data_IF_877392495162
#
_entry.id   IF_877392495162
#
_cell.length_a   1.000
_cell.length_b   1.000
_cell.length_c   1.000
_cell.angle_alpha   90.00
_cell.angle_beta   90.00
_cell.angle_gamma   90.00
#
_symmetry.space_group_name_H-M   'P 1'
#
loop_
_entity.id
_entity.type
_entity.pdbx_description
1 polymer ?
#
# COMPACT_ATOMS: atom_id res chain seq x y z
N UNK A 1 14.20 -2.97 -13.88
CA UNK A 1 14.37 -3.37 -15.10
C UNK A 1 14.72 -4.48 -15.73
N UNK A 2 14.99 -4.79 -17.13
CA UNK A 2 15.24 -6.18 -17.42
C UNK A 2 16.01 -5.71 -19.00
N UNK A 3 17.35 -6.66 -18.98
CA UNK A 3 18.22 -7.10 -19.80
C UNK A 3 17.08 -7.73 -22.09
N UNK A 4 17.79 -7.54 -22.70
CA UNK A 4 17.39 -7.98 -23.82
C UNK A 4 17.43 -9.16 -23.73
N UNK A 5 17.80 -10.01 -22.91
CA UNK A 5 18.05 -11.54 -22.87
C UNK A 5 15.92 -11.59 -21.77
N UNK A 6 16.06 -11.01 -21.00
CA UNK A 6 14.45 -11.28 -20.34
C UNK A 6 13.70 -10.70 -21.13
N UNK A 7 13.70 -9.60 -21.66
CA UNK A 7 12.65 -9.27 -23.08
C UNK A 7 12.58 -10.08 -23.75
N UNK A 8 13.30 -10.74 -24.27
CA UNK A 8 13.21 -11.76 -25.65
C UNK A 8 12.98 -12.88 -24.83
N UNK A 9 12.92 -13.39 -23.50
CA UNK A 9 11.83 -14.38 -23.21
C UNK A 9 10.65 -14.07 -22.78
N UNK A 10 10.35 -12.78 -22.35
CA UNK A 10 8.88 -12.90 -22.13
C UNK A 10 8.24 -12.41 -23.02
N UNK A 11 8.50 -11.40 -24.66
CA UNK A 11 7.89 -11.22 -25.34
C UNK A 11 7.76 -12.79 -26.71
N UNK A 12 8.69 -13.89 -26.06
CA UNK A 12 8.77 -15.23 -27.18
C UNK A 12 9.59 -14.59 -28.21
N UNK A 13 10.36 -13.87 -28.24
CA UNK A 13 11.28 -13.72 -29.63
C UNK A 13 12.19 -13.53 -29.28
N UNK A 14 13.15 -13.64 -30.81
CA UNK A 14 14.30 -13.86 -30.79
C UNK A 14 15.44 -12.43 -30.22
N UNK A 15 16.71 -12.49 -29.51
CA UNK A 15 17.46 -11.41 -29.21
C UNK A 15 17.48 -10.40 -30.11
N UNK A 16 17.80 -10.81 -31.23
CA UNK A 16 18.30 -10.01 -32.28
C UNK A 16 16.92 -9.35 -32.78
N UNK A 17 15.95 -9.45 -32.42
CA UNK A 17 14.78 -8.54 -33.07
C UNK A 17 14.95 -7.24 -31.96
N UNK A 18 14.73 -7.77 -30.78
CA UNK A 18 14.83 -6.99 -29.58
C UNK A 18 15.99 -5.83 -29.66
N UNK A 19 16.94 -6.04 -30.16
CA UNK A 19 18.30 -5.27 -30.87
C UNK A 19 18.03 -4.57 -32.09
N UNK A 20 17.39 -4.95 -32.84
CA UNK A 20 17.04 -4.33 -34.29
C UNK A 20 15.76 -3.42 -33.97
N UNK A 21 14.65 -3.48 -32.64
CA UNK A 21 13.73 -2.75 -32.61
C UNK A 21 14.33 -1.45 -32.00
N UNK A 22 15.42 -1.70 -31.13
CA UNK A 22 15.77 -0.66 -29.79
C UNK A 22 16.75 -0.06 -30.80
N UNK A 23 17.38 -0.36 -31.52
CA UNK A 23 17.98 0.62 -32.37
C UNK A 23 17.12 1.32 -33.33
N UNK A 24 16.26 0.31 -33.81
CA UNK A 24 15.02 1.21 -34.90
C UNK A 24 14.27 2.73 -34.05
N UNK A 25 13.25 1.88 -32.85
CA UNK A 25 12.59 2.96 -32.88
C UNK A 25 13.87 3.36 -31.06
N UNK A 26 14.55 4.22 -31.51
CA UNK A 26 15.55 4.65 -29.66
C UNK A 26 14.75 5.78 -29.44
N UNK A 27 14.00 6.80 -30.29
CA UNK A 27 13.50 7.67 -30.26
C UNK A 27 12.51 7.82 -28.92
N UNK A 28 11.69 6.19 -29.25
CA UNK A 28 10.51 5.88 -27.93
C UNK A 28 10.93 5.20 -27.22
N UNK A 29 12.01 4.73 -26.92
CA UNK A 29 12.75 4.14 -25.30
C UNK A 29 13.53 5.31 -24.87
N UNK A 30 13.64 4.50 -23.23
CA UNK A 30 14.30 5.72 -22.44
C UNK A 30 16.42 5.37 -22.80
N UNK A 31 16.98 6.41 -21.97
CA UNK A 31 17.96 6.19 -22.07
C UNK A 31 19.14 4.76 -21.50
N UNK A 32 18.60 4.06 -21.19
CA UNK A 32 18.93 3.17 -20.21
C UNK A 32 18.41 2.02 -21.14
N UNK A 33 17.36 2.03 -22.30
CA UNK A 33 17.63 1.25 -23.40
C UNK A 33 18.14 1.71 -24.52
N UNK A 34 18.56 2.88 -24.62
CA UNK A 34 19.91 2.92 -25.67
C UNK A 34 21.02 4.02 -25.11
N UNK A 35 21.46 3.17 -24.06
CA UNK A 35 22.95 3.68 -23.42
C UNK A 35 23.86 3.59 -24.30
N UNK A 36 25.55 4.38 -23.51
CA UNK A 36 26.31 4.19 -24.03
C UNK A 36 26.88 3.30 -24.75
N UNK A 37 28.70 3.27 -25.76
CA UNK A 37 29.05 1.81 -25.98
C UNK A 37 29.48 1.46 -24.75
N UNK A 38 29.34 -0.04 -24.77
CA UNK A 38 29.86 -1.23 -23.67
C UNK A 38 28.96 -0.47 -22.49
N UNK A 39 27.95 -0.42 -21.95
CA UNK A 39 26.86 -0.63 -21.16
C UNK A 39 25.87 -1.83 -21.29
N UNK A 40 25.18 -2.07 -20.28
CA UNK A 40 24.03 -3.45 -20.19
C UNK A 40 22.88 -2.34 -20.91
N UNK A 41 22.47 -2.55 -22.16
CA UNK A 41 20.70 -2.51 -22.54
C UNK A 41 19.70 -3.04 -21.42
N UNK A 42 19.01 -1.91 -20.54
CA UNK A 42 18.00 -2.40 -19.84
C UNK A 42 17.24 -1.35 -19.94
N UNK A 43 15.70 -2.25 -20.06
CA UNK A 43 14.32 -1.72 -20.19
C UNK A 43 13.50 -1.53 -19.12
N UNK A 44 13.04 -0.39 -18.94
CA UNK A 44 11.45 -0.03 -18.20
C UNK A 44 10.43 -0.77 -18.62
N UNK A 45 9.29 -0.27 -17.81
CA UNK A 45 8.25 -0.61 -17.96
C UNK A 45 7.18 0.18 -19.50
N UNK A 46 7.78 1.60 -19.34
CA UNK A 46 7.53 2.40 -20.71
C UNK A 46 8.21 1.80 -21.81
N UNK A 47 9.37 1.26 -21.80
CA UNK A 47 10.50 0.77 -23.00
C UNK A 47 9.10 -0.50 -23.26
N UNK A 48 9.14 -1.65 -22.18
CA UNK A 48 8.30 -2.68 -22.51
C UNK A 48 6.94 -2.70 -23.25
N UNK A 49 6.09 -1.39 -22.73
CA UNK A 49 4.93 -1.14 -23.78
C UNK A 49 4.73 -0.73 -24.84
N UNK A 50 6.30 -0.01 -25.39
CA UNK A 50 6.85 0.62 -26.83
C UNK A 50 6.95 -1.19 -27.73
N UNK A 51 7.79 -1.85 -26.71
CA UNK A 51 8.38 -3.14 -27.52
C UNK A 51 7.22 -4.36 -27.95
N UNK A 52 6.08 -4.21 -27.11
CA UNK A 52 4.92 -4.67 -27.24
C UNK A 52 4.04 -4.42 -28.48
N UNK A 53 4.19 -3.22 -28.82
CA UNK A 53 3.21 -2.45 -29.88
C UNK A 53 3.76 -2.66 -30.94
N UNK A 54 5.39 -2.33 -30.94
CA UNK A 54 6.28 -2.75 -32.15
C UNK A 54 5.69 -4.83 -32.43
N UNK A 55 6.37 -5.51 -31.40
CA UNK A 55 5.69 -7.12 -31.58
C UNK A 55 4.25 -7.40 -32.33
N UNK A 56 3.30 -6.05 -31.85
CA UNK A 56 2.19 -6.91 -32.34
C UNK A 56 1.98 -6.39 -33.75
N UNK A 57 2.57 -5.25 -34.38
CA UNK A 57 2.44 -4.67 -35.49
C UNK A 57 3.89 -4.96 -36.72
N UNK A 58 5.28 -5.03 -36.14
CA UNK A 58 5.97 -5.74 -37.28
C UNK A 58 6.43 -6.04 -37.84
N UNK A 59 5.26 -7.52 -38.23
CA UNK A 59 5.01 -8.42 -39.41
C UNK A 59 4.09 -7.53 -40.12
N UNK A 60 3.26 -6.47 -40.11
CA UNK A 60 1.96 -6.33 -40.68
C UNK A 60 1.57 -4.77 -41.46
N UNK A 61 3.04 -3.84 -40.61
CA UNK A 61 3.13 -2.21 -41.00
C UNK A 61 4.05 -2.12 -40.93
N UNK A 62 4.74 -0.66 -42.16
CA UNK A 62 5.65 -0.33 -41.91
C UNK A 62 6.32 0.07 -40.50
N UNK A 63 7.39 0.46 -40.71
CA UNK A 63 8.44 0.96 -39.36
C UNK A 63 7.40 2.96 -38.96
N UNK A 64 7.00 3.34 -40.42
CA UNK A 64 6.41 4.75 -40.46
C UNK A 64 5.24 4.99 -39.38
N UNK A 65 4.47 3.68 -39.76
CA UNK A 65 2.88 3.32 -39.22
C UNK A 65 3.25 3.28 -37.86
N UNK A 66 3.90 2.52 -37.81
CA UNK A 66 4.11 1.94 -36.12
C UNK A 66 5.03 3.56 -34.96
N UNK A 67 5.63 4.13 -36.00
CA UNK A 67 6.11 5.58 -35.28
C UNK A 67 4.73 5.62 -35.50
N UNK A 68 3.87 6.03 -36.38
CA UNK A 68 2.78 7.27 -35.95
C UNK A 68 1.74 6.57 -34.35
N UNK A 69 1.98 5.36 -34.31
CA UNK A 69 1.02 4.18 -33.36
C UNK A 69 1.69 4.87 -32.13
N UNK A 70 2.97 5.05 -31.60
CA UNK A 70 3.80 5.24 -30.77
C UNK A 70 3.67 7.00 -30.60
N UNK A 71 3.60 7.73 -31.31
CA UNK A 71 3.30 9.43 -31.37
C UNK A 71 2.13 9.35 -31.33
N UNK A 72 1.50 8.65 -31.27
CA UNK A 72 -0.13 8.52 -30.87
C UNK A 72 -0.54 8.32 -29.72
N UNK A 73 0.36 7.49 -28.80
CA UNK A 73 0.10 6.88 -27.49
C UNK A 73 -0.29 5.54 -27.57
N UNK A 74 -0.47 4.80 -28.46
CA UNK A 74 -1.81 4.01 -28.64
C UNK A 74 -0.59 2.59 -27.65
N UNK A 75 0.35 2.39 -27.61
CA UNK A 75 0.93 2.09 -26.87
C UNK A 75 0.70 1.81 -25.50
N UNK A 76 0.15 2.87 -24.81
CA UNK A 76 -0.13 3.17 -23.36
C UNK A 76 -1.95 2.73 -23.05
N UNK A 77 -2.38 2.44 -24.19
CA UNK A 77 -3.89 1.81 -23.73
C UNK A 77 -4.03 0.50 -23.79
N UNK A 78 -5.08 0.05 -23.29
CA UNK A 78 -5.47 -1.47 -23.74
C UNK A 78 -4.76 -2.26 -23.16
N UNK A 79 -5.04 -3.38 -23.96
CA UNK A 79 -3.72 -4.74 -23.83
C UNK A 79 -2.68 -4.29 -23.66
N UNK A 80 -1.73 -3.40 -24.41
CA UNK A 80 -0.47 -3.17 -24.38
C UNK A 80 0.08 -2.43 -23.22
N UNK A 81 -0.68 -1.71 -22.27
CA UNK A 81 -0.17 -1.02 -20.95
C UNK A 81 -0.56 -2.26 -20.12
N UNK A 82 -1.58 -3.44 -19.99
CA UNK A 82 -2.08 -4.37 -19.45
C UNK A 82 -0.90 -5.39 -19.11
N UNK A 83 -0.38 -5.25 -20.18
CA UNK A 83 0.24 -6.79 -20.04
C UNK A 83 1.94 -5.98 -19.45
N UNK A 84 2.67 -4.72 -20.25
CA UNK A 84 3.56 -4.60 -19.60
C UNK A 84 3.56 -4.06 -18.21
N UNK A 85 2.08 -3.73 -17.26
CA UNK A 85 1.71 -3.92 -15.55
C UNK A 85 1.76 -5.30 -15.15
N UNK A 86 1.45 -6.15 -15.72
CA UNK A 86 1.12 -7.50 -15.13
C UNK A 86 3.11 -8.48 -15.35
N UNK A 87 3.94 -7.52 -16.26
CA UNK A 87 4.92 -8.04 -15.93
C UNK A 87 5.90 -6.80 -15.24
N UNK A 88 5.63 -6.08 -14.74
CA UNK A 88 6.53 -5.06 -13.93
C UNK A 88 5.88 -5.37 -12.32
N UNK A 89 7.55 -5.53 -11.89
CA UNK A 89 7.09 -5.34 -9.88
C UNK A 89 5.88 -4.79 -9.86
N UNK A 90 5.22 -4.76 -9.19
CA UNK A 90 4.24 -3.91 -8.17
C UNK A 90 5.41 -2.81 -7.52
N UNK A 91 6.14 -3.31 -6.21
CA UNK A 91 7.22 -2.67 -5.62
C UNK A 91 8.49 -2.59 -6.40
N UNK A 92 8.67 -1.42 -6.44
CA UNK A 92 9.81 -1.00 -6.83
C UNK A 92 10.46 0.08 -6.00
N UNK A 93 12.09 -0.57 -6.48
CA UNK A 93 12.61 0.71 -5.38
C UNK A 93 13.14 2.04 -5.92
N UNK A 94 13.39 2.19 -7.14
CA UNK A 94 13.34 3.70 -7.54
C UNK A 94 12.10 4.08 -8.67
N UNK A 95 11.96 5.26 -8.25
CA UNK A 95 11.01 5.94 -9.02
C UNK A 95 11.44 6.00 -10.48
N UNK A 96 10.27 6.00 -11.12
CA UNK A 96 10.44 5.85 -12.76
C UNK A 96 10.63 7.56 -13.09
N UNK A 97 11.98 7.91 -13.86
CA UNK A 97 11.86 9.38 -14.15
C UNK A 97 10.76 9.96 -14.69
N UNK A 98 10.17 9.45 -15.69
CA UNK A 98 9.06 10.48 -16.22
C UNK A 98 7.62 10.46 -14.81
N UNK A 99 7.96 10.16 -14.08
CA UNK A 99 6.98 10.37 -13.15
C UNK A 99 6.85 11.71 -12.45
N UNK A 100 5.85 12.50 -12.24
CA UNK A 100 6.04 13.50 -11.27
C UNK A 100 5.54 12.87 -10.05
N UNK A 101 6.02 13.74 -8.85
CA UNK A 101 5.40 13.47 -7.36
C UNK A 101 4.20 13.19 -6.62
N UNK A 102 3.59 14.14 -7.22
CA UNK A 102 1.96 14.45 -7.33
C UNK A 102 0.95 13.81 -8.13
N UNK A 103 1.39 12.63 -8.46
CA UNK A 103 0.81 11.66 -9.51
C UNK A 103 -0.41 11.03 -8.61
N UNK A 104 -0.69 9.68 -9.73
CA UNK A 104 -2.00 8.58 -8.57
C UNK A 104 -0.65 7.64 -8.10
N UNK A 105 0.26 7.70 -8.04
CA UNK A 105 1.36 6.56 -7.39
C UNK A 105 1.21 6.38 -6.07
N UNK A 106 1.64 5.34 -4.92
CA UNK A 106 1.63 4.97 -3.85
C UNK A 106 3.08 5.08 -3.88
N UNK A 107 3.39 5.75 -2.57
CA UNK A 107 4.56 5.39 -1.29
C UNK A 107 4.50 4.88 -0.71
N UNK A 108 5.44 3.94 -0.26
CA UNK A 108 5.69 2.81 0.93
C UNK A 108 6.76 3.24 1.26
N UNK A 109 7.11 3.96 2.53
CA UNK A 109 8.52 3.86 3.24
C UNK A 109 8.69 3.34 4.74
N UNK A 110 9.70 2.28 4.62
CA UNK A 110 9.69 1.05 5.36
C UNK A 110 10.55 1.00 6.58
N UNK A 111 11.67 1.82 6.77
CA UNK A 111 12.62 2.07 7.44
C UNK A 111 13.02 3.61 7.96
N UNK A 112 12.00 4.45 8.45
CA UNK A 112 12.78 5.61 8.81
C UNK A 112 12.70 5.26 10.69
N UNK A 113 13.98 5.76 11.15
CA UNK A 113 14.22 5.56 12.23
C UNK A 113 13.41 6.80 13.26
N UNK A 114 13.07 7.52 12.75
CA UNK A 114 12.50 9.07 13.06
C UNK A 114 11.00 8.87 13.64
N UNK A 115 10.69 9.10 14.74
CA UNK A 115 9.45 8.97 15.65
C UNK A 115 8.42 9.97 15.12
N UNK A 116 8.95 11.12 13.92
CA UNK A 116 7.63 11.60 12.78
C UNK A 116 7.41 10.57 11.70
N UNK A 117 8.06 9.49 11.57
CA UNK A 117 7.27 8.50 10.30
C UNK A 117 6.21 7.86 11.49
N UNK A 118 6.25 7.40 12.84
CA UNK A 118 5.58 6.62 12.89
C UNK A 118 4.23 7.70 13.59
N UNK A 119 4.25 8.75 13.44
CA UNK A 119 3.58 9.26 13.78
C UNK A 119 2.30 9.77 12.93
N UNK A 120 3.30 9.62 11.61
CA UNK A 120 2.84 9.93 10.04
C UNK A 120 1.86 8.80 9.60
N UNK A 121 2.26 7.50 10.14
CA UNK A 121 1.87 6.12 9.83
C UNK A 121 0.31 6.05 10.70
N UNK A 122 0.42 6.36 12.16
CA UNK A 122 -0.64 6.72 12.67
C UNK A 122 -2.30 7.83 11.96
N UNK A 123 -1.78 8.66 11.62
CA UNK A 123 -2.37 9.45 10.71
C UNK A 123 -2.60 9.03 9.30
N UNK A 124 -1.82 8.60 8.79
CA UNK A 124 -2.34 7.47 7.50
C UNK A 124 -3.50 6.91 7.75
N UNK A 125 -3.12 6.26 9.07
CA UNK A 125 -4.33 4.83 9.51
C UNK A 125 -5.71 5.24 9.74
N UNK A 126 -5.56 5.97 10.36
CA UNK A 126 -7.01 7.17 11.39
C UNK A 126 -7.51 7.60 10.52
N UNK A 127 -6.71 8.74 8.99
CA UNK A 127 -7.43 9.36 8.11
C UNK A 127 -7.84 8.34 7.17
N UNK A 128 -6.87 7.38 6.59
CA UNK A 128 -8.08 6.10 5.98
C UNK A 128 -8.97 5.69 6.27
N UNK A 129 -9.00 5.54 7.46
CA UNK A 129 -10.82 4.86 8.51
C UNK A 129 -11.82 5.81 8.40
N UNK A 130 -11.24 7.42 8.53
CA UNK A 130 -12.11 8.81 8.02
C UNK A 130 -12.79 8.24 6.78
N UNK A 131 -11.89 8.33 5.61
CA UNK A 131 -12.35 7.77 4.54
C UNK A 131 -13.51 6.63 4.23
N UNK A 132 -12.62 5.56 4.44
CA UNK A 132 -13.91 4.24 4.95
C UNK A 132 -14.95 4.69 5.28
N UNK A 133 -15.08 5.49 6.83
CA UNK A 133 -16.48 5.56 7.36
C UNK A 133 -17.36 6.26 6.34
N UNK A 134 -16.90 7.57 6.14
CA UNK A 134 -17.54 8.14 4.84
C UNK A 134 -18.27 7.57 3.59
N UNK A 135 -17.57 6.56 3.11
CA UNK A 135 -17.95 5.62 2.18
C UNK A 135 -19.08 4.69 2.37
N UNK A 136 -18.89 3.68 4.02
CA UNK A 136 -19.84 3.42 4.60
C UNK A 136 -20.55 3.63 4.50
N UNK A 137 -20.80 4.76 5.54
CA UNK A 137 -22.12 6.28 5.23
C UNK A 137 -22.76 6.27 4.42
N UNK A 138 -21.88 6.73 3.16
CA UNK A 138 -22.25 7.36 2.10
C UNK A 138 -23.48 5.93 1.03
N UNK A 139 -22.87 4.80 1.30
CA UNK A 139 -23.30 3.70 0.75
C UNK A 139 -24.35 2.58 1.45
N UNK A 140 -24.44 3.10 2.93
CA UNK A 140 -25.14 2.20 3.64
C UNK A 140 -25.12 0.37 3.45
N UNK A 141 -23.17 0.51 3.72
CA UNK A 141 -22.71 -1.11 3.42
C UNK A 141 -21.98 -0.70 5.34
N UNK A 142 -22.18 -2.14 5.73
CA UNK A 142 -20.87 -2.55 6.42
C UNK A 142 -20.21 -3.43 5.90
N UNK A 143 -19.94 -3.36 4.58
CA UNK A 143 -19.10 -4.43 3.87
C UNK A 143 -17.64 -3.96 4.08
N UNK A 144 -17.34 -2.64 4.61
CA UNK A 144 -16.08 -1.48 5.43
C UNK A 144 -16.10 -1.82 6.53
N UNK A 145 -16.47 -2.71 7.19
CA UNK A 145 -16.47 -2.03 8.87
C UNK A 145 -15.60 -3.16 9.18
N UNK A 146 -14.99 -4.06 8.79
CA UNK A 146 -13.77 -4.63 9.46
C UNK A 146 -12.31 -3.84 9.56
N UNK A 147 -11.95 -3.19 8.19
CA UNK A 147 -11.40 -2.05 8.03
C UNK A 147 -10.93 -1.07 8.32
N UNK A 148 -12.27 -0.40 8.97
CA UNK A 148 -12.27 0.67 9.83
C UNK A 148 -12.16 0.15 10.78
N UNK A 149 -12.59 -0.89 11.79
CA UNK A 149 -12.23 -0.75 12.72
C UNK A 149 -11.09 -1.62 13.21
N UNK A 150 -10.47 -2.28 12.54
CA UNK A 150 -8.79 -2.66 11.99
C UNK A 150 -7.64 -1.05 11.96
N UNK A 151 -8.32 -0.27 11.59
CA UNK A 151 -7.28 1.02 11.32
C UNK A 151 -7.51 2.23 11.80
N UNK A 152 -8.70 2.17 12.29
CA UNK A 152 -8.90 3.13 14.04
C UNK A 152 -8.05 2.18 14.98
N UNK A 153 -8.41 1.12 15.66
CA UNK A 153 -7.78 0.28 16.67
C UNK A 153 -6.34 0.49 15.92
N UNK A 154 -6.12 0.44 14.94
CA UNK A 154 -4.53 0.04 14.73
C UNK A 154 -3.78 1.73 14.88
N UNK A 155 -4.50 2.82 14.79
CA UNK A 155 -4.09 3.92 14.31
C UNK A 155 -4.02 4.90 16.40
N UNK A 156 -5.03 4.26 17.20
CA UNK A 156 -5.05 4.29 18.98
C UNK A 156 -3.78 3.62 18.83
N UNK A 157 -3.60 2.19 19.07
CA UNK A 157 -2.21 1.97 19.30
C UNK A 157 -0.98 2.69 19.00
N UNK A 158 -0.72 3.01 17.69
CA UNK A 158 0.36 3.53 17.75
C UNK A 158 0.65 5.23 17.90
N UNK A 159 -0.27 5.85 18.13
CA UNK A 159 -1.03 6.97 19.15
C UNK A 159 -0.20 7.04 20.72
N UNK A 160 -1.01 5.84 21.17
CA UNK A 160 -0.15 5.70 22.77
C UNK A 160 1.34 4.87 22.52
N UNK A 161 1.50 4.28 21.78
CA UNK A 161 3.03 3.53 21.66
C UNK A 161 3.97 5.17 21.59
N UNK A 162 3.72 6.16 20.54
CA UNK A 162 4.72 7.47 20.36
C UNK A 162 4.60 8.10 21.57
N UNK A 163 3.55 8.28 22.32
CA UNK A 163 3.42 8.90 23.42
C UNK A 163 4.13 8.71 25.03
N UNK A 164 3.70 7.21 24.62
CA UNK A 164 5.03 6.67 25.57
C UNK A 164 6.35 6.36 25.42
N UNK A 165 6.88 6.67 24.60
CA UNK A 165 8.17 6.74 23.79
C UNK A 165 8.46 5.41 23.62
N UNK A 166 7.84 4.14 23.09
CA UNK A 166 7.85 3.23 22.90
C UNK A 166 8.98 2.43 21.83
N UNK A 167 10.13 1.83 22.11
CA UNK A 167 11.11 1.35 21.63
C UNK A 167 10.71 -0.15 21.19
N UNK A 168 10.21 -0.49 19.63
CA UNK A 168 10.16 -2.03 19.17
C UNK A 168 11.69 -2.34 19.08
N UNK A 169 12.94 -2.19 19.54
CA UNK A 169 14.57 -2.91 19.78
C UNK A 169 14.65 -2.90 21.36
N UNK A 170 14.11 -2.39 22.53
CA UNK A 170 14.58 -2.49 23.89
C UNK A 170 14.02 -4.44 23.97
N UNK A 171 14.70 -4.79 24.54
CA UNK A 171 14.33 -6.50 24.78
C UNK A 171 14.06 -6.95 26.12
N UNK A 172 12.58 -6.50 26.09
CA UNK A 172 11.88 -6.84 27.90
C UNK A 172 10.77 -7.62 27.65
N UNK A 173 10.44 -8.48 28.78
CA UNK A 173 9.37 -9.38 28.83
C UNK A 173 7.45 -8.72 28.12
N UNK A 174 7.70 -7.19 28.48
CA UNK A 174 6.90 -5.90 27.95
C UNK A 174 6.56 -6.36 26.29
N UNK A 175 7.42 -6.93 25.34
CA UNK A 175 7.22 -7.23 24.01
C UNK A 175 5.94 -7.92 23.89
N UNK A 176 5.62 -8.98 24.48
CA UNK A 176 3.90 -9.43 24.90
C UNK A 176 3.01 -8.69 24.74
N UNK A 177 3.16 -7.35 25.13
CA UNK A 177 1.69 -6.66 25.66
C UNK A 177 1.66 -5.72 24.86
N UNK A 178 2.40 -5.60 23.58
CA UNK A 178 2.92 -4.30 22.86
C UNK A 178 1.41 -3.85 22.14
N UNK A 179 0.43 -5.03 21.91
CA UNK A 179 -0.30 -4.78 20.97
C UNK A 179 -1.86 -4.14 21.73
N UNK A 180 -1.53 -4.87 23.46
CA UNK A 180 -2.64 -4.77 24.80
C UNK A 180 -2.80 -3.09 24.60
N UNK A 181 -4.07 -2.82 24.32
CA UNK A 181 -4.38 -1.11 24.54
C UNK A 181 -4.70 -0.82 26.28
N UNK A 182 -4.89 -1.69 27.05
CA UNK A 182 -5.38 -1.51 28.38
C UNK A 182 -3.83 -1.38 28.93
N UNK A 183 -3.25 -2.00 28.73
CA UNK A 183 -1.34 -2.09 29.22
C UNK A 183 -1.00 -0.43 28.70
N UNK A 184 -1.50 -0.47 27.37
CA UNK A 184 -0.61 1.15 26.87
C UNK A 184 -1.61 2.15 27.61
N UNK A 185 -2.67 2.03 27.54
CA UNK A 185 -3.27 3.30 28.75
C UNK A 185 -2.67 3.19 30.23
N UNK A 186 -2.41 1.98 30.87
CA UNK A 186 -1.76 1.97 32.02
C UNK A 186 -0.33 2.68 31.94
N UNK A 187 0.65 2.22 30.89
CA UNK A 187 1.62 2.84 30.99
C UNK A 187 1.98 4.62 30.65
N UNK A 188 0.74 4.80 30.03
CA UNK A 188 0.82 6.37 29.92
C UNK A 188 -0.32 6.68 30.87
N UNK A 189 -1.09 6.61 31.61
CA UNK A 189 -1.39 7.30 32.96
C UNK A 189 -0.21 7.07 33.84
N UNK A 190 0.53 6.02 34.41
CA UNK A 190 1.66 6.29 34.73
C UNK A 190 2.67 7.00 34.72
N UNK A 191 3.07 7.40 33.73
CA UNK A 191 3.78 8.39 32.40
C UNK A 191 3.06 9.42 33.07
N UNK A 192 2.10 9.68 32.90
CA UNK A 192 1.22 11.19 33.41
C UNK A 192 1.16 11.47 34.50
N UNK A 193 1.06 10.86 35.71
CA UNK A 193 0.49 10.72 36.56
C UNK A 193 -0.41 11.24 37.32
N UNK A 194 -1.55 11.18 36.25
CA UNK A 194 -2.92 10.92 36.27
C UNK A 194 -3.36 10.13 35.39
N UNK A 195 -4.53 9.96 35.59
CA UNK A 195 -5.52 9.40 35.32
C UNK A 195 -6.53 9.96 33.89
N UNK A 196 -6.45 9.28 32.91
CA UNK A 196 -7.17 9.52 31.53
C UNK A 196 -8.72 9.87 31.90
N UNK A 197 -9.60 11.14 31.35
CA UNK A 197 -11.17 11.13 31.47
C UNK A 197 -11.64 9.71 31.17
N UNK A 198 -12.63 9.35 31.82
CA UNK A 198 -13.38 8.02 31.76
C UNK A 198 -14.45 7.64 30.51
N UNK A 199 -14.58 8.79 29.76
CA UNK A 199 -15.00 8.52 28.49
C UNK A 199 -14.05 8.17 27.76
N UNK A 200 -12.75 8.64 27.78
CA UNK A 200 -11.88 8.12 26.34
C UNK A 200 -11.10 6.61 26.81
N UNK A 201 -10.88 6.45 27.92
CA UNK A 201 -10.78 4.98 28.58
C UNK A 201 -12.03 3.96 28.56
N UNK A 202 -13.02 4.37 28.69
CA UNK A 202 -14.05 3.34 28.11
C UNK A 202 -14.73 2.69 26.17
N UNK A 203 -13.77 4.32 25.99
CA UNK A 203 -13.93 3.83 24.29
C UNK A 203 -12.59 3.14 23.85
N UNK A 204 -11.68 3.20 24.35
CA UNK A 204 -10.41 2.33 24.11
C UNK A 204 -10.48 0.81 24.50
N UNK A 205 -10.94 0.63 25.71
CA UNK A 205 -11.19 -0.50 26.29
C UNK A 205 -12.40 -0.88 25.51
N UNK A 206 -13.63 -0.28 24.24
CA UNK A 206 -13.94 -1.36 23.86
C UNK A 206 -13.45 -1.88 22.81
N UNK A 207 -12.35 -1.31 22.27
CA UNK A 207 -11.80 -1.60 21.05
C UNK A 207 -11.09 -3.15 21.42
N UNK A 208 -10.42 -2.58 23.08
CA UNK A 208 -9.70 -3.82 23.94
C UNK A 208 -10.41 -5.03 23.90
N UNK A 209 -11.85 -5.18 24.90
CA UNK A 209 -12.23 -6.16 24.69
C UNK A 209 -12.59 -6.84 23.71
N UNK A 210 -12.79 -5.96 22.40
CA UNK A 210 -13.32 -6.88 21.23
C UNK A 210 -12.22 -7.61 20.78
N UNK A 211 -10.83 -6.98 20.91
CA UNK A 211 -9.60 -6.94 19.74
C UNK A 211 -8.47 -6.83 20.26
N UNK A 212 -8.14 -7.80 21.72
CA UNK A 212 -6.99 -8.14 22.91
C UNK A 212 -6.24 -7.82 22.29
N UNK A 213 -5.98 -8.42 21.32
CA UNK A 213 -4.35 -8.91 20.23
C UNK A 213 -4.20 -7.69 19.51
N UNK A 214 -5.09 -7.48 18.49
CA UNK A 214 -5.01 -6.28 17.29
C UNK A 214 -5.30 -7.87 16.09
N UNK A 215 -5.77 -8.88 16.19
CA UNK A 215 -6.15 -9.70 14.80
C UNK A 215 -7.94 -9.98 15.00
N UNK A 216 -8.58 -9.49 15.88
CA UNK A 216 -10.12 -9.82 15.57
C UNK A 216 -10.88 -9.21 14.09
N UNK A 217 -10.00 -8.34 14.24
CA UNK A 217 -10.94 -7.49 12.88
C UNK A 217 -10.03 -7.38 11.51
N UNK A 218 -9.09 -9.12 11.92
CA UNK A 218 -8.47 -9.65 10.61
C UNK A 218 -8.71 -10.78 10.13
N UNK A 219 -8.55 -11.43 10.79
CA UNK A 219 -9.19 -12.53 10.56
C UNK A 219 -10.10 -13.84 11.21
N UNK A 220 -10.77 -14.34 10.00
CA UNK A 220 -12.31 -15.29 10.07
C UNK A 220 -12.03 -16.06 11.35
N UNK A 221 -12.98 -16.74 11.77
CA UNK A 221 -13.15 -18.08 12.71
C UNK A 221 -11.88 -18.44 13.80
N UNK A 222 -11.89 -17.03 14.24
CA UNK A 222 -10.97 -17.24 15.50
C UNK A 222 -12.21 -17.44 16.76
N UNK A 223 -11.58 -18.33 17.84
CA UNK A 223 -12.42 -18.50 19.01
C UNK A 223 -13.46 -17.89 20.07
N UNK A 224 -11.98 -16.47 20.06
CA UNK A 224 -12.86 -14.92 20.16
C UNK A 224 -13.74 -14.88 20.12
N UNK A 225 -14.25 -14.75 18.73
CA UNK A 225 -15.55 -14.47 18.18
C UNK A 225 -16.64 -15.34 18.14
N UNK A 226 -16.37 -16.14 19.23
CA UNK A 226 -17.93 -16.73 19.58
C UNK A 226 -17.97 -16.80 21.19
N UNK A 227 -19.60 -16.63 21.31
CA UNK A 227 -20.18 -16.35 22.66
C UNK A 227 -20.03 -17.31 23.19
N UNK A 228 -20.67 -17.44 24.72
CA UNK A 228 -20.18 -18.40 25.96
C UNK A 228 -21.04 -19.64 25.35
N UNK A 229 -22.24 -19.75 24.14
CA UNK A 229 -22.85 -20.83 24.02
C UNK A 229 -22.41 -21.71 22.57
N UNK A 230 -21.58 -20.57 22.26
CA UNK A 230 -20.45 -20.96 20.95
C UNK A 230 -20.94 -20.54 19.42
N UNK A 231 -21.88 -19.22 19.52
CA UNK A 231 -22.38 -18.52 18.76
C UNK A 231 -21.45 -17.07 18.24
N UNK A 232 -21.46 -17.17 17.05
CA UNK A 232 -21.30 -15.73 16.29
C UNK A 232 -21.43 -14.90 16.93
N UNK A 233 -20.48 -14.09 17.80
CA UNK A 233 -20.68 -12.63 17.96
C UNK A 233 -20.58 -11.42 17.27
N UNK A 234 -22.19 -10.72 17.73
CA UNK A 234 -22.26 -9.60 16.48
C UNK A 234 -22.25 -8.20 17.88
N UNK A 235 -21.71 -7.54 16.85
CA UNK A 235 -21.72 -5.77 17.59
C UNK A 235 -22.48 -5.02 16.62
N UNK A 236 -23.48 -4.34 16.78
CA UNK A 236 -23.98 -3.24 16.33
C UNK A 236 -23.08 -1.84 16.39
N UNK A 237 -22.71 -1.05 15.70
CA UNK A 237 -21.83 -0.29 15.59
C UNK A 237 -22.37 1.14 15.04
N UNK A 238 -22.45 2.65 15.78
CA UNK A 238 -23.11 3.70 15.15
C UNK A 238 -21.97 4.47 14.48
N UNK A 239 -21.59 4.08 13.32
CA UNK A 239 -20.43 4.88 12.79
C UNK A 239 -20.77 6.88 12.52
N UNK A 240 -21.67 6.93 13.18
CA UNK A 240 -21.43 8.49 13.13
C UNK A 240 -20.79 8.71 14.78
N UNK A 241 -20.87 7.32 15.44
CA UNK A 241 -20.53 7.81 17.19
C UNK A 241 -19.02 7.66 16.95
N UNK A 242 -18.84 6.66 15.94
CA UNK A 242 -17.23 5.98 16.47
C UNK A 242 -16.40 7.04 15.81
N UNK A 243 -16.80 7.37 14.26
CA UNK A 243 -16.34 8.90 13.43
C UNK A 243 -15.94 10.12 14.66
N UNK A 244 -16.99 10.58 15.72
CA UNK A 244 -17.08 11.57 16.72
C UNK A 244 -15.88 11.12 17.58
N UNK A 245 -15.74 10.00 18.20
CA UNK A 245 -14.50 9.21 18.83
C UNK A 245 -13.35 9.41 18.61
N UNK A 246 -13.26 9.04 17.15
CA UNK A 246 -11.92 8.62 16.67
C UNK A 246 -11.30 10.12 16.45
N UNK A 247 -12.09 11.09 16.52
CA UNK A 247 -11.65 12.44 16.35
C UNK A 247 -11.32 12.94 17.36
N UNK A 248 -11.74 12.47 18.57
CA UNK A 248 -10.87 13.22 19.76
C UNK A 248 -9.84 12.46 20.36
N UNK A 249 -9.82 10.79 20.01
CA UNK A 249 -8.80 9.55 20.33
C UNK A 249 -7.45 10.13 19.43
N UNK A 250 -7.85 10.57 18.36
CA UNK A 250 -6.70 10.40 17.41
C UNK A 250 -6.46 11.55 16.50
#
# INVERSE_FOLDING_TARGET
MRTVAEIAHLLNIERDAIKKWSYEFSDYLSSTASPPKGETRLYDESDLRVLILIRAYWKRESAVNIRRMLDSGDHNQGSFANFARLYTPIFRENRPEDIDFYGPQGWAKFNSTTLLDTVYVARVYKSTGDVLVKEALSAGSYELDYAVLYLYRHAIELYLKVIIGFDPDEEDESHKKWHDLSWLVEKLENQLGKSLPDWMKARIDDFYRIDPKGQMFRYAGTKDMLDSNGNDKEFWIDLDQLKLVMHFLC
#
